data_IF_652044280346
#
_entry.id   IF_652044280346
#
_cell.length_a   1.000
_cell.length_b   1.000
_cell.length_c   1.000
_cell.angle_alpha   90.00
_cell.angle_beta   90.00
_cell.angle_gamma   90.00
#
_symmetry.space_group_name_H-M   'P 1'
#
loop_
_entity.id
_entity.type
_entity.pdbx_description
1 polymer ?
#
# COMPACT_ATOMS: atom_id res chain seq x y z
N UNK A 1 10.41 -19.14 16.30
CA UNK A 1 9.61 -19.74 16.33
C UNK A 1 8.62 -19.22 15.48
N UNK A 2 7.79 -20.37 14.32
CA UNK A 2 7.24 -19.63 13.65
C UNK A 2 6.07 -20.77 13.62
N UNK A 3 4.60 -20.25 13.36
CA UNK A 3 3.26 -20.78 13.14
C UNK A 3 2.98 -20.95 11.74
N UNK A 4 2.97 -22.28 11.07
CA UNK A 4 1.68 -22.24 9.72
C UNK A 4 0.29 -22.90 9.92
N UNK A 5 -0.55 -22.55 9.63
CA UNK A 5 -1.80 -22.78 9.60
C UNK A 5 -2.51 -22.81 8.66
N UNK A 6 -3.20 -23.82 7.99
CA UNK A 6 -4.02 -23.42 6.81
C UNK A 6 -5.81 -23.52 7.26
N UNK A 7 -6.52 -22.40 7.00
CA UNK A 7 -7.66 -21.90 7.37
C UNK A 7 -8.36 -22.65 6.42
N UNK A 8 -9.47 -22.96 6.82
CA UNK A 8 -11.00 -23.86 6.07
C UNK A 8 -10.95 -22.93 5.13
N UNK A 9 -11.19 -21.80 5.21
CA UNK A 9 -11.39 -20.16 3.99
C UNK A 9 -10.45 -18.86 4.74
N UNK A 10 -10.64 -17.72 4.16
CA UNK A 10 -9.94 -16.59 4.02
C UNK A 10 -10.56 -16.18 5.23
N UNK A 11 -11.86 -16.19 5.75
CA UNK A 11 -12.34 -15.27 6.71
C UNK A 11 -11.49 -15.51 7.93
N UNK A 12 -11.37 -17.00 8.28
CA UNK A 12 -10.69 -17.88 9.09
C UNK A 12 -9.03 -17.60 9.05
N UNK A 13 -9.16 -17.36 8.28
CA UNK A 13 -7.78 -16.62 8.07
C UNK A 13 -7.20 -15.29 8.15
N UNK A 14 -8.17 -14.59 8.12
CA UNK A 14 -7.73 -13.14 8.64
C UNK A 14 -8.06 -13.08 10.14
N UNK A 15 -9.19 -13.37 10.55
CA UNK A 15 -9.61 -13.84 12.04
C UNK A 15 -8.61 -14.32 12.60
N UNK A 16 -7.52 -15.43 12.42
CA UNK A 16 -6.35 -16.20 13.33
C UNK A 16 -5.23 -14.65 12.45
N UNK A 17 -4.96 -14.10 11.86
CA UNK A 17 -3.99 -13.16 11.32
C UNK A 17 -4.16 -11.96 12.80
N UNK A 18 -5.34 -11.42 12.74
CA UNK A 18 -5.89 -10.46 13.50
C UNK A 18 -5.60 -11.17 14.88
N UNK A 19 -5.91 -12.11 15.58
CA UNK A 19 -5.95 -12.65 16.97
C UNK A 19 -4.14 -12.74 17.66
N UNK A 20 -3.83 -13.40 16.39
CA UNK A 20 -2.63 -13.81 16.90
C UNK A 20 -1.48 -12.20 16.87
N UNK A 21 -1.90 -11.24 15.66
CA UNK A 21 -1.45 -9.81 15.91
C UNK A 21 -1.69 -9.04 17.18
N UNK A 22 -3.19 -9.36 17.66
CA UNK A 22 -3.83 -8.63 18.81
C UNK A 22 -2.53 -9.26 20.03
N UNK A 23 -2.27 -10.84 20.24
CA UNK A 23 -1.36 -11.21 21.20
C UNK A 23 -0.18 -10.90 21.25
N UNK A 24 0.79 -9.85 20.15
CA UNK A 24 1.72 -9.21 19.95
C UNK A 24 2.51 -10.06 18.74
N UNK A 25 1.82 -11.63 18.32
CA UNK A 25 2.36 -11.88 17.04
C UNK A 25 2.94 -10.76 16.43
N UNK A 26 3.84 -10.99 15.19
CA UNK A 26 3.65 -10.43 13.43
C UNK A 26 2.66 -11.61 13.34
N UNK A 27 1.96 -11.29 12.59
CA UNK A 27 0.96 -12.49 11.51
C UNK A 27 0.49 -11.84 10.23
N UNK A 28 0.76 -12.45 9.10
CA UNK A 28 0.10 -12.34 7.84
C UNK A 28 -0.56 -13.69 7.41
N UNK A 29 -1.25 -12.87 6.08
CA UNK A 29 -2.10 -13.92 5.04
C UNK A 29 -1.43 -13.45 3.80
N UNK A 30 -1.21 -14.23 2.81
CA UNK A 30 -0.87 -14.37 1.63
C UNK A 30 -2.47 -14.87 0.78
N UNK A 31 -3.02 -13.81 0.24
CA UNK A 31 -4.06 -14.49 -0.74
C UNK A 31 -3.98 -13.47 -2.16
N UNK A 32 -5.08 -13.74 -2.79
CA UNK A 32 -5.20 -12.87 -3.82
C UNK A 32 -6.87 -12.13 -4.21
N UNK A 33 -7.18 -11.17 -4.90
CA UNK A 33 -8.38 -10.47 -5.05
C UNK A 33 -9.69 -11.10 -4.68
N UNK A 34 -10.22 -12.13 -5.03
CA UNK A 34 -11.10 -12.87 -3.98
C UNK A 34 -11.10 -13.29 -2.66
N UNK A 35 -9.89 -13.23 -2.23
CA UNK A 35 -9.40 -13.40 -0.59
C UNK A 35 -9.56 -12.03 -0.20
N UNK A 36 -8.95 -11.18 -0.61
CA UNK A 36 -9.09 -9.46 0.16
C UNK A 36 -10.51 -9.55 0.22
N UNK A 37 -11.77 -9.67 -1.22
CA UNK A 37 -12.67 -9.80 -0.52
C UNK A 37 -13.45 -10.30 0.25
N UNK A 38 -13.27 -11.41 0.33
CA UNK A 38 -14.26 -12.43 1.92
C UNK A 38 -13.43 -11.66 2.88
N UNK A 39 -11.86 -11.45 3.41
CA UNK A 39 -11.53 -11.17 4.13
C UNK A 39 -11.69 -9.96 4.58
N UNK A 40 -12.10 -8.42 3.54
CA UNK A 40 -12.81 -7.24 3.81
C UNK A 40 -13.30 -6.89 5.10
N UNK A 41 -13.90 -7.54 5.54
CA UNK A 41 -14.99 -7.55 6.90
C UNK A 41 -13.66 -7.43 7.95
N UNK A 42 -12.61 -8.51 8.49
CA UNK A 42 -11.93 -8.38 9.44
C UNK A 42 -11.07 -7.55 9.21
N UNK A 43 -10.35 -6.86 7.99
CA UNK A 43 -9.66 -5.81 7.74
C UNK A 43 -10.19 -4.67 8.36
N UNK A 44 -11.92 -4.23 7.71
CA UNK A 44 -12.24 -3.44 8.42
C UNK A 44 -12.48 -3.66 10.04
N UNK A 45 -12.50 -4.27 10.59
CA UNK A 45 -12.56 -4.59 12.39
C UNK A 45 -10.99 -4.35 12.74
N UNK A 46 -10.06 -4.89 12.25
CA UNK A 46 -8.23 -4.39 12.43
C UNK A 46 -7.75 -3.35 12.52
N UNK A 47 -8.79 -2.46 11.24
CA UNK A 47 -8.44 -0.91 11.00
C UNK A 47 -9.06 -0.35 11.81
N UNK A 48 -10.18 -0.36 12.68
CA UNK A 48 -10.83 0.22 13.50
C UNK A 48 -10.44 0.26 14.78
N UNK A 49 -10.37 -1.42 15.18
CA UNK A 49 -9.68 -1.50 16.18
C UNK A 49 -8.18 -1.62 16.76
N UNK A 50 -7.69 -0.94 15.78
CA UNK A 50 -5.70 -0.82 15.79
C UNK A 50 -5.06 -1.95 15.40
N UNK A 51 -5.70 -2.70 15.31
CA UNK A 51 -4.54 -3.97 15.21
C UNK A 51 -3.52 -4.43 14.00
N UNK A 52 -2.22 -4.38 14.37
CA UNK A 52 -1.57 -4.68 13.08
C UNK A 52 -1.69 -5.78 12.10
N UNK A 53 -1.83 -6.13 11.29
CA UNK A 53 -2.10 -6.71 10.46
C UNK A 53 -1.04 -6.93 8.98
N UNK A 54 -0.91 -7.81 8.54
CA UNK A 54 -0.19 -8.09 7.04
C UNK A 54 -0.81 -8.96 6.28
N UNK A 55 -1.37 -8.00 5.09
CA UNK A 55 -2.14 -9.24 4.34
C UNK A 55 -1.01 -8.77 2.27
N UNK A 56 -1.07 -9.74 2.31
CA UNK A 56 -0.03 -9.79 0.85
C UNK A 56 -1.59 -10.15 -0.05
N UNK A 57 -1.20 -9.21 -1.29
CA UNK A 57 -2.49 -10.11 -2.19
C UNK A 57 -1.62 -9.73 -3.57
N UNK A 58 -1.10 -11.44 -3.55
CA UNK A 58 -0.65 -11.45 -4.78
C UNK A 58 -1.28 -11.52 -6.13
N UNK A 59 -1.85 -10.37 -6.98
CA UNK A 59 -2.83 -10.37 -7.63
C UNK A 59 -2.67 -11.21 -9.51
N UNK A 60 -4.27 -11.55 -9.85
CA UNK A 60 -4.21 -12.46 -10.79
C UNK A 60 -5.48 -11.76 -10.92
N UNK A 61 -5.70 -11.82 -12.38
CA UNK A 61 -6.46 -11.44 -13.53
C UNK A 61 -8.30 -12.23 -13.01
N UNK A 62 -8.97 -10.77 -12.80
CA UNK A 62 -10.36 -10.80 -11.87
C UNK A 62 -11.47 -10.57 -13.05
N UNK A 63 -12.43 -10.41 -13.01
CA UNK A 63 -13.10 -10.17 -11.63
C UNK A 63 -13.54 -11.85 -11.26
N UNK A 64 -13.88 -12.08 -10.09
CA UNK A 64 -14.26 -13.54 -10.19
C UNK A 64 -13.18 -14.64 -9.81
N UNK A 65 -13.62 -15.58 -10.42
CA UNK A 65 -12.72 -16.24 -10.95
C UNK A 65 -11.80 -16.03 -11.85
N UNK A 66 -12.13 -14.99 -12.58
CA UNK A 66 -11.39 -14.64 -13.80
C UNK A 66 -10.17 -15.49 -14.10
N UNK A 67 -8.76 -15.53 -14.28
CA UNK A 67 -7.93 -16.46 -15.32
C UNK A 67 -6.46 -16.44 -13.74
N UNK A 68 -7.05 -17.54 -13.24
CA UNK A 68 -6.10 -17.30 -12.36
C UNK A 68 -4.59 -18.04 -12.20
N UNK A 69 -4.04 -18.37 -13.45
CA UNK A 69 -2.49 -18.49 -13.91
C UNK A 69 -2.25 -17.27 -15.02
N UNK A 70 -3.03 -15.81 -15.06
CA UNK A 70 -2.71 -14.70 -15.48
C UNK A 70 -1.95 -13.54 -14.93
N UNK A 71 -1.54 -12.77 -14.77
CA UNK A 71 -1.36 -11.90 -14.15
C UNK A 71 -1.57 -10.04 -14.70
N UNK A 72 -2.71 -9.27 -13.63
CA UNK A 72 -3.65 -8.25 -13.40
C UNK A 72 -3.22 -8.03 -12.34
N UNK A 73 -3.36 -5.98 -12.51
CA UNK A 73 -3.13 -5.22 -11.58
C UNK A 73 -4.49 -4.49 -11.08
N UNK A 74 -5.06 -5.45 -10.89
CA UNK A 74 -6.86 -4.53 -10.42
C UNK A 74 -7.21 -4.91 -9.52
N UNK A 75 -6.35 -4.88 -8.42
CA UNK A 75 -6.85 -4.78 -7.11
C UNK A 75 -6.37 -3.27 -6.45
N UNK A 76 -6.03 -2.47 -6.56
CA UNK A 76 -5.81 -1.45 -6.39
C UNK A 76 -6.31 -0.62 -4.95
N UNK A 77 -7.19 -0.41 -6.17
CA UNK A 77 -8.51 0.18 -5.25
C UNK A 77 -9.12 -0.91 -4.19
N UNK A 78 -8.87 -2.05 -4.22
CA UNK A 78 -9.51 -2.64 -3.37
C UNK A 78 -9.12 -2.56 -2.33
N UNK A 79 -7.74 -2.83 -2.04
CA UNK A 79 -6.67 -2.91 -1.00
C UNK A 79 -6.29 -1.70 -0.15
N UNK A 80 -6.11 -0.37 -1.23
CA UNK A 80 -6.33 0.72 -0.94
C UNK A 80 -7.33 1.33 0.36
N UNK A 81 -8.38 0.83 -0.13
CA UNK A 81 -9.66 1.11 0.79
C UNK A 81 -10.57 0.25 1.59
N UNK A 82 -9.83 -0.93 1.47
CA UNK A 82 -10.60 -2.34 1.94
C UNK A 82 -11.36 -1.60 3.49
N UNK A 83 -12.22 -1.42 2.91
CA UNK A 83 -14.02 -2.37 4.03
C UNK A 83 -14.79 -1.36 3.64
N UNK A 84 -16.08 -1.93 4.35
CA UNK A 84 -17.31 -0.81 4.68
C UNK A 84 -16.70 0.43 5.48
N UNK A 85 -16.95 1.36 5.06
CA UNK A 85 -16.95 2.96 6.09
C UNK A 85 -16.00 3.11 5.11
N UNK A 86 -15.57 4.58 6.16
CA UNK A 86 -14.35 5.44 5.47
C UNK A 86 -12.73 4.93 6.26
N UNK A 87 -12.25 3.69 5.31
CA UNK A 87 -10.86 2.80 5.31
C UNK A 87 -9.81 3.83 4.74
N UNK A 88 -8.82 3.85 5.35
CA UNK A 88 -7.63 4.06 4.26
C UNK A 88 -6.67 3.01 4.55
N UNK A 89 -5.65 2.26 3.61
CA UNK A 89 -4.24 1.51 4.34
C UNK A 89 -3.28 2.08 3.42
N UNK A 90 -1.67 1.15 4.50
CA UNK A 90 -0.91 1.15 3.62
C UNK A 90 -0.48 0.88 3.09
N UNK A 91 0.08 0.35 2.07
CA UNK A 91 0.16 -0.37 0.86
C UNK A 91 1.45 -0.29 -0.03
N UNK A 92 2.11 -1.58 -0.19
CA UNK A 92 3.31 -1.05 -0.95
C UNK A 92 3.36 -2.33 -2.44
N UNK A 93 4.05 -1.77 -2.86
CA UNK A 93 4.01 -2.11 -4.53
C UNK A 93 5.34 -2.52 -4.79
N UNK A 94 6.00 -3.60 -4.61
CA UNK A 94 7.12 -4.63 -4.81
C UNK A 94 7.21 -4.46 -6.89
N UNK A 95 8.29 -4.33 -7.17
CA UNK A 95 8.39 -4.77 -8.59
C UNK A 95 9.31 -6.18 -9.09
N UNK A 96 9.85 -6.64 -8.27
CA UNK A 96 10.67 -7.66 -8.13
C UNK A 96 10.47 -8.51 -7.14
N UNK A 97 11.20 -9.73 -7.14
CA UNK A 97 11.77 -10.31 -6.08
C UNK A 97 11.97 -10.07 -4.75
N UNK A 98 13.13 -8.87 -5.04
CA UNK A 98 13.81 -8.73 -4.38
C UNK A 98 13.30 -7.49 -3.39
N UNK A 99 12.44 -7.00 -3.71
CA UNK A 99 11.74 -6.08 -3.40
C UNK A 99 10.97 -6.44 -2.59
N UNK A 100 10.48 -7.84 -2.89
CA UNK A 100 8.71 -8.66 -2.06
C UNK A 100 9.46 -8.80 -0.50
N UNK A 101 10.82 -9.29 -0.70
CA UNK A 101 11.56 -10.09 0.28
C UNK A 101 11.99 -8.31 1.39
N UNK A 102 11.85 -7.12 0.71
CA UNK A 102 12.58 -6.34 1.42
C UNK A 102 11.32 -5.84 1.87
N UNK A 103 10.18 -5.34 1.07
CA UNK A 103 8.63 -4.61 1.43
C UNK A 103 7.89 -5.68 2.56
N UNK A 104 8.24 -6.95 2.50
CA UNK A 104 7.92 -7.84 3.69
C UNK A 104 8.42 -7.67 4.91
N UNK A 105 9.51 -7.19 4.80
CA UNK A 105 9.71 -6.83 6.06
C UNK A 105 9.30 -5.31 6.97
N UNK A 106 9.32 -4.48 6.05
CA UNK A 106 9.08 -3.25 5.84
C UNK A 106 7.74 -3.16 6.10
N UNK A 107 6.54 -3.71 5.80
CA UNK A 107 5.42 -4.32 6.05
C UNK A 107 5.23 -4.50 7.45
N UNK A 108 5.64 -5.33 7.90
CA UNK A 108 5.58 -5.21 9.60
C UNK A 108 5.74 -4.58 10.28
N UNK A 109 6.86 -3.87 10.18
CA UNK A 109 7.59 -2.66 11.16
C UNK A 109 6.64 -1.52 10.31
N UNK A 110 5.79 -1.32 9.42
CA UNK A 110 4.82 0.01 8.91
C UNK A 110 3.61 -0.81 9.94
N UNK A 111 3.13 -1.73 9.64
CA UNK A 111 1.97 -2.76 10.21
C UNK A 111 1.86 -2.49 11.84
N UNK A 112 2.72 -2.68 12.75
CA UNK A 112 3.13 -2.18 14.13
C UNK A 112 3.35 -1.07 14.23
N UNK A 113 3.92 -0.29 13.95
CA UNK A 113 4.00 1.44 13.97
C UNK A 113 2.70 2.02 13.92
N UNK A 114 2.36 2.02 12.76
CA UNK A 114 0.93 2.89 12.69
C UNK A 114 -0.26 1.83 13.03
N UNK A 115 -0.40 0.69 13.89
CA UNK A 115 -1.19 -0.07 14.42
C UNK A 115 -2.31 -0.58 13.70
N UNK A 116 -2.12 -0.66 11.87
CA UNK A 116 -3.02 -0.92 11.11
C UNK A 116 -2.82 -1.84 10.12
N UNK A 117 -3.98 -2.33 9.15
CA UNK A 117 -3.97 -3.03 8.47
C UNK A 117 -2.63 -2.42 7.42
N UNK A 118 -1.80 -3.60 7.13
CA UNK A 118 -0.64 -3.45 5.89
C UNK A 118 -0.63 -4.74 4.94
N UNK A 119 -0.81 -3.75 3.42
CA UNK A 119 -0.98 -4.88 2.20
C UNK A 119 0.38 -4.52 1.40
N UNK A 120 1.01 -5.77 1.04
CA UNK A 120 1.87 -5.64 0.04
C UNK A 120 1.08 -6.51 -1.20
N UNK A 121 0.90 -5.66 -2.26
CA UNK A 121 0.85 -5.99 -3.26
C UNK A 121 1.24 -6.31 -4.64
N UNK A 122 1.11 -7.32 -5.04
CA UNK A 122 2.36 -7.75 -5.87
C UNK A 122 1.81 -8.32 -6.92
N UNK A 123 2.14 -9.08 -7.75
CA UNK A 123 1.36 -9.71 -8.95
C UNK A 123 2.19 -11.12 -9.29
N UNK A 124 1.18 -12.14 -10.11
CA UNK A 124 1.19 -13.43 -10.55
C UNK A 124 2.36 -13.79 -10.97
N UNK A 125 3.45 -12.44 -11.99
CA UNK A 125 4.19 -12.83 -12.83
C UNK A 125 5.63 -12.36 -11.88
N UNK A 126 5.19 -11.56 -11.23
CA UNK A 126 6.70 -11.99 -9.98
C UNK A 126 6.55 -12.93 -8.99
N UNK A 127 4.81 -13.62 -8.56
CA UNK A 127 5.07 -14.39 -8.09
C UNK A 127 5.14 -15.86 -7.93
N UNK A 128 5.22 -15.84 -9.56
CA UNK A 128 4.85 -17.59 -9.94
C UNK A 128 6.37 -17.77 -10.81
N UNK A 129 6.78 -16.99 -11.56
CA UNK A 129 8.25 -16.64 -12.54
C UNK A 129 8.85 -16.80 -12.15
N UNK A 130 10.70 -17.54 -12.45
CA UNK A 130 11.56 -16.93 -12.06
C UNK A 130 12.19 -16.02 -12.63
N UNK A 131 12.78 -15.25 -11.63
CA UNK A 131 13.50 -13.59 -11.96
C UNK A 131 15.13 -13.91 -12.26
N UNK A 132 15.97 -13.05 -12.65
CA UNK A 132 17.01 -12.90 -12.37
C UNK A 132 17.41 -11.47 -11.41
N UNK A 133 17.62 -11.44 -9.76
CA UNK A 133 17.98 -10.34 -9.11
C UNK A 133 19.18 -10.53 -8.46
N UNK A 134 19.59 -9.49 -7.89
CA UNK A 134 21.06 -9.42 -6.95
C UNK A 134 20.06 -10.49 -5.70
N UNK A 135 21.40 -10.95 -4.96
CA UNK A 135 21.38 -11.98 -4.57
C UNK A 135 20.78 -11.27 -3.32
N UNK A 136 20.03 -11.59 -2.92
CA UNK A 136 19.04 -11.77 -1.30
C UNK A 136 20.51 -11.51 -0.14
N UNK A 137 20.32 -9.91 0.66
CA UNK A 137 20.96 -10.32 1.74
C UNK A 137 20.09 -9.81 2.98
N UNK A 138 20.50 -10.68 4.24
CA UNK A 138 19.57 -10.70 5.28
C UNK A 138 20.69 -9.65 6.30
N UNK A 139 20.26 -9.39 7.36
CA UNK A 139 21.06 -8.40 8.59
C UNK A 139 19.98 -9.26 9.90
N UNK A 140 21.54 -10.03 10.59
CA UNK A 140 21.19 -11.35 11.56
C UNK A 140 20.91 -9.78 12.70
N UNK A 141 21.55 -8.90 12.71
CA UNK A 141 21.28 -7.71 13.87
C UNK A 141 19.92 -6.92 13.21
N UNK A 142 19.23 -7.21 12.59
CA UNK A 142 18.14 -6.64 12.23
C UNK A 142 16.84 -6.68 13.64
N UNK A 143 16.08 -5.23 14.01
CA UNK A 143 15.69 -5.69 15.46
C UNK A 143 13.76 -5.32 14.82
N UNK A 144 12.73 -5.37 15.01
CA UNK A 144 11.85 -4.83 14.64
C UNK A 144 11.23 -3.94 15.40
N UNK A 145 10.84 -2.85 14.39
CA UNK A 145 10.10 -2.04 14.72
C UNK A 145 8.65 -1.89 15.34
N UNK A 146 8.78 -2.21 16.82
CA UNK A 146 7.67 -2.48 17.39
C UNK A 146 6.74 -1.60 17.64
N UNK A 147 6.74 -0.24 17.23
CA UNK A 147 5.96 0.29 17.47
C UNK A 147 6.32 0.93 18.84
N UNK A 148 5.14 1.74 19.25
CA UNK A 148 4.62 2.18 20.67
C UNK A 148 4.04 1.36 21.66
N UNK A 149 4.67 0.21 22.03
CA UNK A 149 4.46 -1.47 22.91
C UNK A 149 4.79 -0.70 24.26
N UNK A 150 3.98 -0.87 25.35
CA UNK A 150 4.46 -0.50 26.39
C UNK A 150 4.71 -1.76 27.43
N UNK A 151 5.77 -2.07 28.30
CA UNK A 151 6.01 -2.84 29.10
C UNK A 151 5.77 -3.24 30.06
N UNK A 152 5.93 -3.96 30.92
CA UNK A 152 5.33 -3.74 32.49
C UNK A 152 5.42 -2.87 33.30
N UNK A 153 7.01 -2.27 32.77
CA UNK A 153 7.72 -1.07 34.02
C UNK A 153 7.23 -0.06 33.75
N UNK A 154 6.89 0.31 32.41
CA UNK A 154 6.20 1.66 31.28
C UNK A 154 4.29 1.72 32.09
N UNK A 155 3.93 0.38 32.27
CA UNK A 155 2.44 0.36 32.66
C UNK A 155 2.41 0.11 33.77
N UNK A 156 3.20 0.16 35.01
CA UNK A 156 3.69 0.34 36.19
C UNK A 156 3.79 1.81 36.98
N UNK A 157 4.18 2.39 36.05
CA UNK A 157 4.65 3.74 36.34
C UNK A 157 3.10 4.98 36.09
N UNK A 158 3.02 4.04 34.95
CA UNK A 158 1.34 4.89 33.96
C UNK A 158 0.48 5.20 35.47
N UNK A 159 -0.38 6.10 35.49
CA UNK A 159 -1.58 6.48 36.49
C UNK A 159 -2.66 5.57 35.63
N UNK A 160 -2.83 5.72 34.59
CA UNK A 160 -4.43 5.30 33.90
C UNK A 160 -3.57 5.21 32.36
N UNK A 161 -4.32 3.36 31.85
CA UNK A 161 -3.88 3.67 30.26
C UNK A 161 -5.10 3.26 29.58
N UNK A 162 -4.90 3.48 28.37
CA UNK A 162 -6.11 4.48 27.34
C UNK A 162 -5.73 3.77 25.91
N UNK A 163 -6.28 2.74 25.60
CA UNK A 163 -5.73 1.91 24.55
C UNK A 163 -5.74 2.83 23.47
N UNK A 164 -7.12 4.03 22.77
CA UNK A 164 -6.82 4.98 21.77
C UNK A 164 -6.56 6.43 21.97
N UNK A 165 -6.20 6.24 23.28
CA UNK A 165 -5.71 8.22 23.47
C UNK A 165 -4.22 8.47 23.03
N UNK A 166 -3.86 9.39 22.05
CA UNK A 166 -3.09 9.67 21.37
C UNK A 166 -2.31 11.02 22.34
N UNK A 167 -1.07 10.58 22.85
CA UNK A 167 -0.39 11.48 24.42
C UNK A 167 0.88 11.66 23.42
N UNK A 168 1.02 11.53 21.95
CA UNK A 168 2.43 12.82 21.71
C UNK A 168 2.12 13.37 20.44
N UNK A 169 0.48 13.77 19.67
CA UNK A 169 0.13 14.35 18.79
C UNK A 169 0.27 14.16 17.55
N UNK A 170 1.41 12.28 17.27
CA UNK A 170 1.45 12.13 16.12
C UNK A 170 0.43 10.65 15.98
N UNK A 171 -0.59 10.94 16.52
CA UNK A 171 -1.79 10.14 16.25
C UNK A 171 -1.72 8.56 16.25
N UNK A 172 -0.69 8.27 16.80
CA UNK A 172 -0.52 6.72 17.31
C UNK A 172 -0.39 7.11 18.32
N UNK A 173 -1.26 5.80 19.43
CA UNK A 173 -1.33 5.53 20.94
C UNK A 173 -0.42 4.72 20.95
N UNK A 174 -0.24 4.41 22.61
CA UNK A 174 0.60 3.60 23.24
C UNK A 174 -0.42 1.95 22.93
N UNK A 175 -0.11 0.78 23.03
CA UNK A 175 -0.34 -0.17 23.03
C UNK A 175 0.08 -1.63 24.16
N UNK A 176 -0.56 -1.95 25.06
CA UNK A 176 0.28 -2.76 25.71
C UNK A 176 -0.57 -4.65 25.08
N UNK A 177 0.36 -5.23 25.67
CA UNK A 177 0.12 -6.38 24.86
C UNK A 177 -0.82 -7.36 26.24
N UNK A 178 -1.94 -8.63 25.99
CA UNK A 178 -2.54 -9.14 26.75
C UNK A 178 -1.40 -10.05 27.66
N UNK A 179 -1.68 -9.87 29.09
CA UNK A 179 -0.28 -10.42 29.81
C UNK A 179 0.36 -10.10 30.14
N UNK A 180 0.81 -9.22 29.89
CA UNK A 180 2.06 -7.95 29.95
C UNK A 180 1.75 -7.20 31.92
N UNK A 181 0.67 -6.43 32.11
CA UNK A 181 0.57 -6.10 33.56
C UNK A 181 -1.12 -5.84 33.42
N UNK A 182 -1.64 -6.08 34.80
CA UNK A 182 -3.22 -5.83 34.89
C UNK A 182 -3.70 -4.20 34.44
N UNK A 183 -2.76 -3.26 34.74
CA UNK A 183 -2.92 -1.61 34.36
C UNK A 183 -3.02 -1.44 32.78
N UNK A 184 -2.59 -2.66 32.16
CA UNK A 184 -2.16 -2.22 30.13
C UNK A 184 -3.58 -3.28 29.59
N UNK A 185 -4.71 -3.68 31.08
CA UNK A 185 -5.86 -4.05 30.69
C UNK A 185 -6.79 -3.57 29.79
N UNK A 186 -7.38 -3.79 28.80
CA UNK A 186 -8.87 -3.02 27.40
C UNK A 186 -9.54 -4.30 27.51
N UNK A 187 -10.70 -3.84 26.27
CA UNK A 187 -11.50 -3.67 25.69
C UNK A 187 -11.53 -3.77 24.23
N UNK A 188 -10.84 -4.37 23.13
CA UNK A 188 -10.97 -3.72 21.63
C UNK A 188 -12.39 -4.08 21.48
N UNK A 189 -13.32 -3.48 20.14
CA UNK A 189 -14.18 -3.42 19.87
C UNK A 189 -14.18 -3.06 18.32
N UNK A 190 -15.28 -3.92 17.90
CA UNK A 190 -15.66 -3.08 16.40
C UNK A 190 -16.57 -2.37 16.64
N UNK A 191 -17.53 -1.73 17.17
CA UNK A 191 -18.39 -1.23 17.46
C UNK A 191 -17.79 0.01 18.08
N UNK A 192 -18.66 1.20 17.82
CA UNK A 192 -18.24 2.76 18.26
C UNK A 192 -17.49 2.53 19.79
N UNK A 193 -16.30 3.50 19.63
CA UNK A 193 -15.63 3.27 21.31
C UNK A 193 -14.82 5.34 20.63
N UNK A 194 -15.00 5.89 22.28
CA UNK A 194 -14.22 6.68 22.29
C UNK A 194 -12.71 6.66 21.88
N UNK A 195 -12.05 7.70 22.25
CA UNK A 195 -10.53 7.57 22.55
C UNK A 195 -10.06 7.08 24.30
N UNK A 196 -10.88 6.97 24.75
CA UNK A 196 -10.77 6.18 26.07
C UNK A 196 -10.91 4.68 26.22
N UNK A 197 -11.89 4.11 24.75
CA UNK A 197 -11.77 2.61 24.66
C UNK A 197 -13.11 2.39 25.30
N UNK A 198 -13.90 3.26 25.62
CA UNK A 198 -15.57 2.90 26.01
C UNK A 198 -16.69 2.62 25.07
N UNK A 199 -17.56 1.80 24.87
CA UNK A 199 -18.75 1.74 23.96
C UNK A 199 -19.08 3.51 23.78
N UNK A 200 -19.18 3.95 22.42
CA UNK A 200 -20.16 5.04 22.57
C UNK A 200 -20.82 5.13 21.15
N UNK A 201 -22.10 5.78 21.25
CA UNK A 201 -22.80 6.64 19.58
C UNK A 201 -22.78 8.03 19.87
N UNK A 202 -21.79 8.40 20.84
CA UNK A 202 -21.82 10.05 20.47
C UNK A 202 -21.13 10.56 19.62
N UNK A 203 -21.80 11.55 18.97
CA UNK A 203 -20.98 11.95 17.56
C UNK A 203 -19.67 12.21 17.50
N UNK A 204 -19.55 13.31 18.21
CA UNK A 204 -18.47 14.46 18.44
C UNK A 204 -17.00 13.09 18.95
N UNK A 205 -17.50 11.92 19.90
CA UNK A 205 -16.51 10.91 20.03
C UNK A 205 -15.81 10.60 18.95
N UNK A 206 -17.19 9.63 18.31
CA UNK A 206 -17.03 9.50 16.76
C UNK A 206 -15.83 9.64 15.98
N UNK A 207 -16.61 10.84 15.77
CA UNK A 207 -15.51 11.86 14.59
C UNK A 207 -14.36 12.17 15.32
N UNK A 208 -13.86 12.37 16.73
CA UNK A 208 -12.53 12.34 17.07
C UNK A 208 -11.54 10.91 16.80
N UNK A 209 -11.91 9.57 17.39
CA UNK A 209 -11.58 8.94 16.43
C UNK A 209 -11.38 8.53 15.13
N UNK A 210 -12.17 8.98 14.35
CA UNK A 210 -11.73 8.58 12.57
C UNK A 210 -11.28 9.78 11.73
N UNK A 211 -11.12 10.65 12.28
CA UNK A 211 -10.39 11.75 11.86
C UNK A 211 -8.53 11.21 12.85
N UNK A 212 -8.53 10.99 13.86
CA UNK A 212 -7.17 10.53 14.17
C UNK A 212 -7.02 9.47 13.53
N UNK A 213 -7.63 8.16 12.98
CA UNK A 213 -7.00 7.08 12.23
C UNK A 213 -6.35 7.70 10.89
N UNK A 214 -7.61 8.71 10.15
CA UNK A 214 -6.99 9.50 8.81
C UNK A 214 -5.73 9.53 9.09
N UNK A 215 -5.84 10.58 10.18
CA UNK A 215 -4.34 11.37 10.03
C UNK A 215 -3.24 10.61 10.29
N UNK A 216 -3.63 9.79 11.29
CA UNK A 216 -2.42 8.12 11.24
C UNK A 216 -2.31 7.70 10.09
N UNK A 217 -2.81 7.47 9.58
CA UNK A 217 -2.91 6.82 8.22
C UNK A 217 -1.67 7.75 7.06
N UNK A 218 -2.25 8.91 6.75
CA UNK A 218 -1.52 10.17 5.82
C UNK A 218 -0.16 10.44 6.57
N UNK A 219 -0.17 10.23 7.86
CA UNK A 219 1.34 10.16 8.23
C UNK A 219 2.74 9.27 8.02
N UNK A 220 1.92 7.90 7.20
CA UNK A 220 2.97 6.74 6.85
C UNK A 220 3.36 7.19 5.40
N UNK A 221 2.96 7.76 5.01
CA UNK A 221 3.18 8.56 3.44
C UNK A 221 5.28 8.56 3.47
N UNK A 222 5.20 9.64 4.28
CA UNK A 222 7.05 9.60 4.75
C UNK A 222 7.71 8.25 5.20
N UNK A 223 7.00 7.13 5.31
CA UNK A 223 7.69 6.15 5.87
C UNK A 223 7.58 4.54 5.07
N UNK A 224 6.16 4.35 3.89
CA UNK A 224 6.09 3.63 3.08
C UNK A 224 7.35 3.93 2.15
N UNK A 225 7.84 2.82 1.32
CA UNK A 225 9.12 3.07 0.14
C UNK A 225 9.13 4.04 -0.49
N UNK A 226 10.30 4.62 -0.59
CA UNK A 226 10.22 6.10 -1.25
C UNK A 226 9.95 5.95 -2.75
N UNK A 227 9.21 6.54 -3.72
CA UNK A 227 9.18 6.25 -4.70
C UNK A 227 10.52 6.58 -5.70
N UNK A 228 10.41 5.79 -6.58
CA UNK A 228 12.00 6.47 -7.40
C UNK A 228 11.54 7.15 -8.79
N UNK A 229 12.30 8.06 -8.56
CA UNK A 229 12.30 9.09 -10.03
C UNK A 229 13.51 9.06 -11.14
N UNK A 230 13.43 8.87 -12.09
CA UNK A 230 14.12 8.82 -13.25
C UNK A 230 13.83 9.94 -13.70
N UNK A 231 15.12 11.53 -13.79
CA UNK A 231 14.87 12.28 -14.39
C UNK A 231 15.97 12.48 -15.90
N UNK A 232 15.23 13.00 -16.39
CA UNK A 232 15.97 13.09 -17.47
C UNK A 232 16.57 14.88 -18.03
N UNK A 233 17.64 15.21 -18.56
CA UNK A 233 18.00 16.73 -19.50
C UNK A 233 17.37 16.75 -20.85
N UNK A 234 16.38 18.04 -21.19
CA UNK A 234 15.46 18.45 -21.74
C UNK A 234 14.29 17.68 -22.30
N UNK A 235 13.49 17.34 -21.25
CA UNK A 235 12.26 16.56 -20.99
C UNK A 235 11.22 17.75 -21.58
N UNK A 236 10.48 17.01 -22.57
CA UNK A 236 9.13 17.31 -23.04
C UNK A 236 7.86 18.14 -22.28
N UNK A 237 7.90 17.86 -20.91
CA UNK A 237 7.47 18.56 -20.24
C UNK A 237 6.16 17.00 -19.65
N UNK A 238 6.39 15.78 -20.31
CA UNK A 238 5.80 14.45 -20.11
C UNK A 238 6.44 13.65 -19.21
N UNK A 239 5.81 13.24 -18.08
CA UNK A 239 6.39 12.22 -17.14
C UNK A 239 5.56 10.95 -17.47
N UNK A 240 5.86 9.75 -17.28
CA UNK A 240 5.57 8.65 -17.10
C UNK A 240 4.99 8.24 -15.34
N UNK A 241 3.94 7.99 -15.27
CA UNK A 241 4.06 7.38 -13.62
C UNK A 241 3.41 5.57 -13.68
N UNK A 242 4.26 4.97 -13.43
CA UNK A 242 3.72 3.61 -12.71
C UNK A 242 3.59 2.75 -11.59
N UNK A 243 3.67 1.15 -11.18
CA UNK A 243 3.80 0.72 -10.12
C UNK A 243 4.65 -1.06 -10.15
N UNK A 244 5.17 -1.71 -9.41
CA UNK A 244 5.26 -2.77 -9.76
C UNK A 244 5.71 -3.46 -10.95
N UNK A 245 5.45 -4.62 -10.93
CA UNK A 245 5.65 -5.49 -12.40
C UNK A 245 6.16 -4.81 -13.66
N UNK A 246 5.15 -3.28 -13.69
CA UNK A 246 5.35 -2.12 -14.89
C UNK A 246 6.72 -2.21 -14.92
N UNK A 247 7.33 -2.06 -14.30
CA UNK A 247 8.66 -1.47 -14.03
C UNK A 247 9.88 -1.25 -15.23
N UNK A 248 9.92 -2.62 -15.41
CA UNK A 248 11.07 -2.99 -16.28
C UNK A 248 10.61 -2.77 -18.05
N UNK A 249 9.17 -2.42 -18.32
CA UNK A 249 8.66 -2.60 -19.23
C UNK A 249 9.07 -1.22 -19.66
N UNK A 250 8.58 -0.34 -18.73
CA UNK A 250 8.33 0.90 -18.67
C UNK A 250 9.79 1.56 -18.64
N UNK A 251 11.09 1.15 -18.49
CA UNK A 251 12.30 1.46 -18.38
C UNK A 251 12.88 0.79 -19.22
N UNK A 252 12.91 -0.36 -20.02
CA UNK A 252 13.28 -0.66 -21.28
C UNK A 252 12.74 0.44 -22.52
N UNK A 253 11.52 0.76 -22.73
CA UNK A 253 10.82 1.42 -23.42
C UNK A 253 11.35 3.08 -23.61
N UNK A 254 11.16 3.64 -22.66
CA UNK A 254 12.11 4.98 -21.70
C UNK A 254 13.71 4.90 -22.32
N UNK A 255 14.40 3.88 -22.35
CA UNK A 255 15.40 3.36 -23.03
C UNK A 255 15.82 3.87 -24.43
N UNK A 256 14.66 2.85 -25.32
CA UNK A 256 14.53 3.32 -26.97
C UNK A 256 13.90 4.39 -27.13
N UNK A 257 13.06 5.44 -26.20
CA UNK A 257 13.05 6.75 -26.74
C UNK A 257 13.90 7.09 -26.49
N UNK A 258 14.37 7.08 -25.41
CA UNK A 258 15.57 8.36 -25.36
C UNK A 258 17.15 7.71 -26.84
N UNK A 259 17.49 7.02 -27.32
CA UNK A 259 18.41 6.77 -28.18
C UNK A 259 17.33 6.92 -29.52
N UNK A 260 16.32 7.18 -29.52
CA UNK A 260 15.85 8.19 -30.69
C UNK A 260 15.52 9.83 -30.19
N UNK A 261 16.65 10.11 -29.35
CA UNK A 261 16.33 11.42 -28.89
C UNK A 261 15.06 11.84 -27.99
N UNK A 262 14.48 11.11 -27.69
CA UNK A 262 13.07 11.41 -26.80
C UNK A 262 13.31 11.54 -25.52
N UNK A 263 13.27 12.25 -24.40
CA UNK A 263 13.72 11.76 -22.81
C UNK A 263 12.52 11.81 -22.08
N UNK A 264 12.20 11.51 -21.53
CA UNK A 264 10.94 11.02 -20.65
C UNK A 264 11.23 10.77 -19.44
N UNK A 265 11.00 11.34 -18.23
CA UNK A 265 11.13 11.24 -16.93
C UNK A 265 10.07 10.04 -16.64
N UNK A 266 10.45 9.80 -15.18
CA UNK A 266 9.30 8.40 -14.72
C UNK A 266 9.76 8.79 -13.15
N UNK A 267 8.39 8.41 -12.95
CA UNK A 267 7.75 8.14 -11.27
C UNK A 267 7.44 6.67 -11.02
N UNK A 268 8.72 5.38 -10.41
CA UNK A 268 8.05 3.95 -9.67
C UNK A 268 7.04 5.16 -8.52
N UNK A 269 6.23 4.68 -8.45
CA UNK A 269 5.59 4.43 -6.97
C UNK A 269 5.42 3.00 -6.69
N UNK A 270 5.67 3.56 -4.93
CA UNK A 270 6.32 1.94 -4.14
C UNK A 270 5.35 1.70 -3.08
N UNK A 271 4.81 2.71 -2.62
CA UNK A 271 3.94 2.56 -1.63
C UNK A 271 2.82 4.00 -1.49
N UNK A 272 1.61 3.48 -0.99
CA UNK A 272 0.80 4.90 -0.60
C UNK A 272 0.44 4.63 0.86
N UNK A 273 -0.08 6.01 1.66
CA UNK A 273 -0.52 6.78 0.97
C UNK A 273 0.99 7.46 0.18
N UNK A 274 0.57 8.30 -0.45
CA UNK A 274 1.41 9.02 -1.53
C UNK A 274 1.79 10.67 -0.68
N UNK A 275 3.19 10.78 -0.85
CA UNK A 275 4.11 11.34 -0.30
C UNK A 275 4.60 13.20 -1.23
N UNK A 276 5.06 13.73 -0.66
CA UNK A 276 5.25 15.20 -1.53
C UNK A 276 6.05 14.77 -2.80
N UNK A 277 6.85 13.71 -2.92
CA UNK A 277 7.45 13.54 -4.15
C UNK A 277 6.51 13.13 -5.42
N UNK A 278 5.69 12.22 -5.00
CA UNK A 278 4.72 11.81 -5.84
C UNK A 278 4.31 13.46 -6.43
N UNK A 279 3.84 14.61 -5.57
CA UNK A 279 2.34 15.49 -5.51
C UNK A 279 3.52 16.34 -6.46
N UNK A 280 5.15 16.41 -6.15
CA UNK A 280 6.12 17.77 -7.00
C UNK A 280 6.08 17.07 -8.52
N UNK A 281 6.35 15.53 -8.27
CA UNK A 281 6.44 14.91 -9.88
C UNK A 281 5.54 15.03 -10.38
N UNK A 282 4.14 15.15 -9.64
CA UNK A 282 2.48 15.49 -10.77
C UNK A 282 2.57 17.24 -11.22
N UNK A 283 3.57 17.87 -10.97
CA UNK A 283 2.94 19.30 -10.64
C UNK A 283 4.07 19.52 -11.97
N UNK A 284 5.16 19.41 -11.73
CA UNK A 284 6.39 19.47 -12.75
C UNK A 284 6.29 19.33 -13.99
N UNK A 285 5.24 18.43 -14.46
CA UNK A 285 5.31 17.94 -15.83
C UNK A 285 3.33 18.43 -16.50
N UNK A 286 3.81 19.11 -17.48
CA UNK A 286 2.64 19.56 -18.46
C UNK A 286 1.37 17.87 -18.29
N UNK A 287 1.55 17.00 -18.84
CA UNK A 287 1.10 15.50 -19.15
C UNK A 287 1.64 14.36 -18.46
N UNK A 288 1.24 13.47 -17.79
CA UNK A 288 1.39 12.64 -17.13
C UNK A 288 0.55 11.13 -17.68
N UNK A 289 1.25 10.35 -18.23
CA UNK A 289 1.07 9.07 -18.89
C UNK A 289 1.38 7.86 -17.47
N UNK A 290 0.38 7.72 -16.82
CA UNK A 290 0.16 6.63 -16.24
C UNK A 290 -0.15 5.26 -16.83
N UNK A 291 1.15 4.25 -16.70
CA UNK A 291 0.81 3.14 -17.46
C UNK A 291 0.30 2.26 -16.08
N UNK A 292 -0.40 1.28 -16.21
CA UNK A 292 -0.79 0.66 -15.83
C UNK A 292 -2.02 -0.95 -16.19
N UNK A 293 -1.82 -2.00 -15.57
CA UNK A 293 -2.41 -2.84 -15.73
C UNK A 293 -3.85 -3.56 -15.66
N UNK A 294 -4.85 -2.45 -15.58
CA UNK A 294 -5.42 -2.68 -15.87
C UNK A 294 -7.04 -1.80 -15.87
N UNK A 295 -7.88 -2.42 -16.64
CA UNK A 295 -8.69 -1.61 -17.80
C UNK A 295 -9.72 0.11 -16.66
N UNK A 296 -9.73 -0.04 -15.88
CA UNK A 296 -10.41 0.78 -14.91
C UNK A 296 -9.49 1.91 -14.53
N UNK A 297 -8.13 2.21 -14.69
CA UNK A 297 -7.35 3.24 -14.67
C UNK A 297 -7.36 3.95 -12.95
N UNK A 298 -7.39 2.19 -12.45
CA UNK A 298 -7.45 2.10 -10.90
C UNK A 298 -5.73 2.61 -10.02
N UNK A 299 -5.18 3.30 -10.83
CA UNK A 299 -3.56 4.02 -10.38
C UNK A 299 -3.94 5.53 -10.67
N UNK A 300 -4.51 5.30 -11.79
CA UNK A 300 -5.15 7.24 -11.86
C UNK A 300 -5.86 7.55 -11.50
N UNK A 301 -6.95 6.85 -10.90
CA UNK A 301 -7.98 7.22 -10.07
C UNK A 301 -7.35 7.46 -8.65
N UNK A 302 -7.00 6.88 -8.20
CA UNK A 302 -5.84 6.66 -6.80
C UNK A 302 -5.02 8.42 -6.72
N UNK A 303 -4.48 8.06 -7.77
CA UNK A 303 -3.85 9.82 -7.77
C UNK A 303 -4.51 11.48 -7.83
N UNK A 304 -6.10 10.55 -8.48
CA UNK A 304 -6.70 12.14 -8.64
C UNK A 304 -7.70 12.00 -7.09
N UNK A 305 -7.98 10.89 -6.22
CA UNK A 305 -8.64 11.22 -5.53
C UNK A 305 -7.54 11.32 -4.05
N UNK A 306 -6.02 11.28 -4.12
CA UNK A 306 -5.37 11.31 -3.30
C UNK A 306 -4.27 12.15 -3.42
N UNK A 307 -4.27 12.78 -4.29
CA UNK A 307 -3.18 14.30 -4.93
C UNK A 307 -3.98 15.53 -5.81
N UNK A 308 -3.44 16.62 -5.37
CA UNK A 308 -3.58 17.88 -5.89
C UNK A 308 -3.65 17.70 -7.67
N UNK A 309 -3.64 16.65 -8.07
CA UNK A 309 -3.40 16.86 -9.48
C UNK A 309 -4.48 17.22 -10.81
N UNK A 310 -4.45 17.70 -11.02
CA UNK A 310 -5.89 17.82 -12.48
C UNK A 310 -5.85 17.33 -13.32
N UNK A 311 -7.11 16.41 -13.60
CA UNK A 311 -7.25 15.51 -14.64
C UNK A 311 -7.04 15.62 -15.74
N UNK A 312 -6.85 16.53 -15.94
CA UNK A 312 -6.84 16.90 -17.66
C UNK A 312 -5.62 16.19 -18.08
N UNK A 313 -4.13 16.28 -16.83
CA UNK A 313 -2.87 15.79 -16.76
C UNK A 313 -2.63 14.59 -17.13
N UNK A 314 -3.57 14.17 -16.45
CA UNK A 314 -3.72 12.57 -16.47
C UNK A 314 -4.03 11.57 -17.26
N UNK A 315 -3.08 11.18 -18.26
CA UNK A 315 -3.42 10.50 -19.32
C UNK A 315 -3.08 9.24 -19.26
N UNK A 316 -3.84 7.49 -19.44
CA UNK A 316 -3.67 6.22 -19.27
C UNK A 316 -3.12 5.60 -20.10
N UNK A 317 -2.43 4.83 -19.90
CA UNK A 317 -1.88 3.55 -21.12
C UNK A 317 -2.14 2.06 -20.14
N UNK A 318 -3.26 1.96 -21.14
CA UNK A 318 -4.21 0.12 -20.06
C UNK A 318 -3.72 -0.87 -20.70
N UNK A 319 -2.93 -2.28 -19.93
CA UNK A 319 -2.87 -3.39 -20.36
C UNK A 319 -3.21 -4.37 -19.46
N UNK A 320 -4.41 -4.75 -20.03
CA UNK A 320 -5.46 -5.75 -19.01
C UNK A 320 -5.84 -7.05 -19.75
N UNK A 321 -4.53 -7.65 -20.65
CA UNK A 321 -4.67 -8.50 -21.70
C UNK A 321 -4.45 -10.19 -21.06
N UNK A 322 -4.43 -10.04 -19.24
CA UNK A 322 -3.65 -11.16 -18.69
C UNK A 322 -1.98 -11.62 -18.78
N UNK A 323 -1.27 -10.67 -19.23
CA UNK A 323 -0.09 -11.05 -19.71
C UNK A 323 1.42 -9.93 -18.99
N UNK A 324 2.72 -10.66 -19.02
CA UNK A 324 3.14 -8.78 -18.22
C UNK A 324 3.01 -8.34 -19.62
N UNK A 325 3.15 -7.05 -18.94
CA UNK A 325 3.48 -6.03 -19.18
C UNK A 325 4.77 -5.93 -20.78
N UNK A 326 4.82 -4.85 -22.02
CA UNK A 326 6.25 -5.28 -22.79
C UNK A 326 6.60 -3.89 -23.55
N UNK A 327 7.63 -3.91 -23.84
CA UNK A 327 8.38 -2.60 -24.11
C UNK A 327 7.32 -2.13 -25.03
N UNK A 328 6.88 -2.99 -25.78
CA UNK A 328 6.52 -3.12 -27.48
C UNK A 328 5.00 -1.85 -27.33
N UNK A 329 3.98 -2.63 -26.04
CA UNK A 329 2.71 -1.77 -25.95
C UNK A 329 3.03 -0.35 -25.33
N UNK A 330 4.14 -0.57 -24.41
CA UNK A 330 4.43 0.97 -23.65
C UNK A 330 4.78 2.13 -24.56
N UNK A 331 5.55 1.38 -25.58
CA UNK A 331 5.85 2.41 -26.85
C UNK A 331 4.75 2.65 -27.51
N UNK A 332 4.04 1.90 -28.13
CA UNK A 332 2.53 2.01 -28.99
C UNK A 332 1.70 2.80 -27.87
N UNK A 333 1.56 3.09 -26.76
CA UNK A 333 0.75 3.58 -25.87
C UNK A 333 1.27 4.64 -25.69
N UNK A 334 2.57 5.24 -25.60
CA UNK A 334 3.04 6.25 -25.78
C UNK A 334 2.91 7.29 -26.16
N UNK A 335 3.27 6.85 -27.54
CA UNK A 335 3.42 7.50 -28.75
C UNK A 335 2.56 8.55 -28.93
N UNK A 336 1.33 8.07 -28.86
CA UNK A 336 0.30 9.18 -29.59
C UNK A 336 0.28 10.41 -28.82
N UNK A 337 0.43 10.71 -27.26
CA UNK A 337 0.64 11.90 -26.30
C UNK A 337 2.00 12.73 -27.03
N UNK A 338 3.52 11.97 -27.14
CA UNK A 338 4.57 12.67 -27.66
C UNK A 338 4.11 13.41 -28.92
N UNK A 339 3.08 13.10 -29.83
CA UNK A 339 2.70 13.93 -31.16
C UNK A 339 2.23 14.49 -31.08
N UNK A 340 1.69 14.99 -30.06
CA UNK A 340 0.31 15.41 -29.72
C UNK A 340 1.44 16.80 -29.38
N UNK A 341 1.44 16.71 -28.40
CA UNK A 341 2.81 18.29 -27.52
C UNK A 341 4.08 18.24 -29.15
N UNK A 342 4.13 17.57 -29.35
CA UNK A 342 5.36 18.16 -30.55
C UNK A 342 4.35 18.94 -32.03
N UNK A 343 2.86 19.44 -31.64
CA UNK A 343 2.79 19.86 -32.67
C UNK A 343 1.43 20.72 -32.21
N UNK A 344 1.23 21.27 -31.00
CA UNK A 344 0.80 22.08 -29.85
C UNK A 344 2.21 23.03 -29.62
N UNK A 345 3.01 22.14 -29.62
CA UNK A 345 4.68 23.53 -29.13
C UNK A 345 4.95 23.99 -30.82
N UNK A 346 4.42 23.46 -32.05
CA UNK A 346 4.86 24.16 -33.12
C UNK A 346 3.41 25.31 -33.29
N UNK A 347 2.73 25.33 -32.53
CA UNK A 347 1.85 26.68 -32.98
C UNK A 347 2.16 27.71 -31.98
#
# INVERSE_FOLDING_TARGET
NFCILQAEDELAAAGMVIGASWMGARAFSPTAGPGISLMSEFIGLAYYAEVPCVFFDIQRTGPSTGMPTRTQQSDLMLCAYASHGDTKHIVLFPADPKECFEFSVQAFDLAERFQTPTFVVSDLDIGMNDWMIPKLEWDDSFKPDRGKVLGADELEKAENFYRYLDLDGDHIPPRSLPGVHPKGAYFTRGSGHDKYGQYTEDSDAYVEVMARLLAKVKSAADRVPAPEVYRTDGGLGVGIVSIGGCHWAVLEARDTFAAEGVHLDYLRIRGFPFNETVEQFLKDHDTVIVIEQNRDEQLKNLLLLETSCAKEKLQSVRYYGGQPLSKGYVIEGVTPFLTREHEEAKQ
#
